data_IF_424326580285
#
_entry.id   IF_424326580285
#
_cell.length_a   1.000
_cell.length_b   1.000
_cell.length_c   1.000
_cell.angle_alpha   90.00
_cell.angle_beta   90.00
_cell.angle_gamma   90.00
#
_symmetry.space_group_name_H-M   'P 1'
#
loop_
_entity.id
_entity.type
_entity.pdbx_description
1 polymer ?
#
# COMPACT_ATOMS: atom_id res chain seq x y z
N UNK A 1 21.45 42.37 84.36
CA UNK A 1 22.27 42.76 83.23
C UNK A 1 22.47 41.79 82.36
N UNK A 2 22.06 42.32 80.96
CA UNK A 2 22.45 41.28 79.33
C UNK A 2 22.12 40.00 79.44
N UNK A 3 21.26 40.26 78.36
CA UNK A 3 20.45 40.40 76.86
C UNK A 3 21.29 39.97 76.08
N UNK A 4 20.64 39.02 74.98
CA UNK A 4 20.70 38.70 74.07
C UNK A 4 21.24 37.42 73.45
N UNK A 5 20.89 36.78 72.52
CA UNK A 5 20.47 36.83 71.43
C UNK A 5 20.14 35.25 70.81
N UNK A 6 19.16 34.53 70.79
CA UNK A 6 18.58 34.61 69.22
C UNK A 6 19.45 34.09 68.18
N UNK A 7 19.24 32.85 68.13
CA UNK A 7 19.44 32.63 66.84
C UNK A 7 18.26 31.17 66.31
N UNK A 8 17.84 31.76 65.53
CA UNK A 8 16.83 30.95 64.62
C UNK A 8 17.73 29.45 63.56
N UNK A 9 16.94 28.25 63.44
CA UNK A 9 15.83 27.80 63.36
C UNK A 9 16.11 28.16 61.67
N UNK A 10 16.58 27.08 61.18
CA UNK A 10 16.50 26.59 59.90
C UNK A 10 16.36 25.23 59.68
N UNK A 11 15.30 24.64 59.71
CA UNK A 11 14.68 23.51 59.48
C UNK A 11 14.70 23.48 57.59
N UNK A 12 15.81 22.47 57.19
CA UNK A 12 16.13 22.58 56.02
C UNK A 12 14.75 22.20 55.09
N UNK A 13 13.95 22.52 54.72
CA UNK A 13 13.25 22.17 53.57
C UNK A 13 13.37 21.78 52.74
N UNK A 14 13.36 20.24 52.33
CA UNK A 14 13.94 19.40 51.29
C UNK A 14 12.99 19.96 50.00
N UNK A 15 12.68 20.83 49.18
CA UNK A 15 12.64 21.04 48.14
C UNK A 15 12.58 20.59 47.16
N UNK A 16 11.61 19.44 46.75
CA UNK A 16 12.70 18.15 45.71
C UNK A 16 12.87 19.31 44.29
N UNK A 17 14.02 19.71 44.12
CA UNK A 17 14.91 19.64 42.47
C UNK A 17 13.51 19.61 41.12
N UNK A 18 12.58 20.39 41.08
CA UNK A 18 12.01 20.08 40.03
C UNK A 18 12.83 19.89 38.55
N UNK A 19 13.35 18.55 38.24
CA UNK A 19 13.71 18.99 36.95
C UNK A 19 13.38 18.79 35.31
N UNK A 20 13.71 20.11 35.22
CA UNK A 20 12.65 20.46 33.89
C UNK A 20 13.10 19.34 33.06
N UNK A 21 14.17 18.66 32.75
CA UNK A 21 14.54 17.25 31.76
C UNK A 21 13.09 16.45 31.99
N UNK A 22 12.47 16.26 32.99
CA UNK A 22 11.04 14.91 33.53
C UNK A 22 10.17 15.72 33.02
N UNK A 23 9.68 16.81 32.86
CA UNK A 23 8.34 17.35 32.29
C UNK A 23 9.05 17.65 30.59
N UNK A 24 9.86 17.83 30.20
CA UNK A 24 10.24 17.88 28.57
C UNK A 24 9.88 16.35 28.13
N UNK A 25 10.18 15.37 29.00
CA UNK A 25 10.18 13.78 28.20
C UNK A 25 9.16 13.85 28.34
N UNK A 26 8.20 14.03 29.29
CA UNK A 26 6.83 13.53 29.52
C UNK A 26 6.00 14.18 28.61
N UNK A 27 5.70 15.48 27.95
CA UNK A 27 5.23 16.01 27.21
C UNK A 27 5.73 15.43 25.91
N UNK A 28 6.77 15.13 25.46
CA UNK A 28 7.10 14.49 24.29
C UNK A 28 6.35 13.23 24.28
N UNK A 29 6.57 12.44 25.62
CA UNK A 29 5.96 10.88 25.12
C UNK A 29 4.39 11.12 25.02
N UNK A 30 3.87 11.89 25.63
CA UNK A 30 2.38 11.70 25.67
C UNK A 30 2.25 12.76 24.02
N UNK A 31 2.83 13.13 23.60
CA UNK A 31 2.66 13.80 21.83
C UNK A 31 2.86 12.90 21.07
N UNK A 32 3.66 11.86 21.11
CA UNK A 32 4.21 10.54 20.41
C UNK A 32 3.31 9.99 20.39
N UNK A 33 2.76 9.17 21.59
CA UNK A 33 1.81 8.14 21.78
C UNK A 33 0.28 8.64 21.10
N UNK A 34 -0.16 10.09 20.65
CA UNK A 34 -1.48 10.44 20.48
C UNK A 34 -1.13 10.33 18.73
N UNK A 35 0.00 11.09 17.83
CA UNK A 35 0.92 10.68 16.43
C UNK A 35 0.37 9.20 16.34
N UNK A 36 0.95 8.51 17.21
CA UNK A 36 1.78 7.15 17.05
C UNK A 36 0.17 6.39 17.25
N UNK A 37 -0.50 6.18 17.96
CA UNK A 37 -2.12 5.91 17.66
C UNK A 37 -2.82 6.06 16.55
N UNK A 38 -3.14 7.71 16.19
CA UNK A 38 -2.92 8.24 14.86
C UNK A 38 -2.52 7.08 13.54
N UNK A 39 -1.90 7.45 13.64
CA UNK A 39 -0.48 6.78 12.59
C UNK A 39 -1.33 5.21 12.32
N UNK A 40 -0.90 4.72 13.55
CA UNK A 40 -0.92 2.96 13.55
C UNK A 40 -2.52 2.61 13.26
N UNK A 41 -3.44 3.65 13.41
CA UNK A 41 -5.20 3.65 13.27
C UNK A 41 -4.94 3.44 11.56
N UNK A 42 -4.60 4.48 11.34
CA UNK A 42 -4.84 4.76 9.93
C UNK A 42 -3.91 3.54 8.73
N UNK A 43 -2.70 3.33 9.56
CA UNK A 43 -2.41 2.05 8.62
C UNK A 43 -3.19 0.65 8.74
N UNK A 44 -3.09 0.62 10.01
CA UNK A 44 -4.33 -0.71 10.49
C UNK A 44 -5.82 -0.66 9.74
N UNK A 45 -6.17 0.51 9.36
CA UNK A 45 -7.38 0.23 8.44
C UNK A 45 -7.33 0.03 7.07
N UNK A 46 -6.19 0.39 6.45
CA UNK A 46 -5.68 0.12 4.94
C UNK A 46 -5.09 -1.24 5.23
N UNK A 47 -4.39 -1.63 5.74
CA UNK A 47 -3.77 -2.87 6.15
C UNK A 47 -4.43 -4.13 6.06
N UNK A 48 -6.02 -4.08 6.94
CA UNK A 48 -6.89 -4.56 7.53
C UNK A 48 -8.21 -4.75 6.06
N UNK A 49 -8.48 -3.84 5.33
CA UNK A 49 -8.88 -3.61 4.49
C UNK A 49 -8.65 -4.31 3.17
N UNK A 50 -7.58 -3.79 3.08
CA UNK A 50 -6.67 -4.83 1.89
C UNK A 50 -6.26 -6.49 2.18
N UNK A 51 -6.04 -6.55 3.30
CA UNK A 51 -5.79 -8.23 3.70
C UNK A 51 -7.20 -8.13 3.46
N UNK A 52 -8.31 -8.10 4.01
CA UNK A 52 -9.92 -8.47 3.60
C UNK A 52 -10.29 -8.97 2.11
N UNK A 53 -9.38 -7.78 1.43
CA UNK A 53 -10.11 -8.19 -0.02
C UNK A 53 -9.06 -8.78 -0.48
N UNK A 54 -7.80 -9.08 -0.08
CA UNK A 54 -6.46 -10.03 -0.37
C UNK A 54 -7.09 -11.52 -0.54
N UNK A 55 -7.55 -11.65 0.83
CA UNK A 55 -7.94 -12.70 1.50
C UNK A 55 -9.26 -13.23 0.54
N UNK A 56 -10.29 -11.89 0.41
CA UNK A 56 -11.73 -12.26 -0.68
C UNK A 56 -10.95 -12.91 -2.47
N UNK A 57 -9.68 -12.12 -2.59
CA UNK A 57 -9.41 -12.38 -3.82
C UNK A 57 -8.45 -14.05 -4.16
N UNK A 58 -8.23 -14.59 -2.84
CA UNK A 58 -8.13 -16.22 -2.85
C UNK A 58 -7.02 -16.27 -3.59
N UNK A 59 -6.51 -17.41 -4.33
CA UNK A 59 -5.08 -17.64 -4.82
C UNK A 59 -4.75 -17.22 -6.09
N UNK A 60 -6.08 -16.35 -7.34
CA UNK A 60 -5.76 -15.77 -8.15
C UNK A 60 -5.28 -13.89 -7.95
N UNK A 61 -5.57 -14.08 -6.46
CA UNK A 61 -5.40 -12.46 -6.12
C UNK A 61 -3.54 -12.65 -5.89
N UNK A 62 -3.02 -13.87 -5.46
CA UNK A 62 -1.57 -14.07 -5.28
C UNK A 62 -0.92 -13.84 -6.46
N UNK A 63 -1.51 -14.60 -7.43
CA UNK A 63 -1.09 -15.06 -8.52
C UNK A 63 -0.65 -14.07 -9.51
N UNK A 64 -1.70 -13.11 -9.71
CA UNK A 64 -1.94 -12.00 -10.53
C UNK A 64 -1.24 -10.99 -9.65
N UNK A 65 -1.12 -10.91 -8.35
CA UNK A 65 0.03 -10.05 -7.77
C UNK A 65 1.75 -10.32 -8.09
N UNK A 66 2.18 -11.63 -8.14
CA UNK A 66 3.21 -12.21 -8.76
C UNK A 66 3.68 -12.01 -9.66
N UNK A 67 2.44 -11.97 -10.58
CA UNK A 67 2.68 -11.36 -11.86
C UNK A 67 3.14 -10.08 -12.27
N UNK A 68 2.40 -9.24 -11.73
CA UNK A 68 2.50 -8.07 -11.58
C UNK A 68 4.04 -7.64 -11.02
N UNK A 69 4.37 -7.95 -10.34
CA UNK A 69 6.00 -7.83 -9.90
C UNK A 69 6.74 -8.45 -10.43
N UNK A 70 6.79 -9.42 -11.09
CA UNK A 70 7.43 -10.24 -12.07
C UNK A 70 7.46 -9.46 -13.94
N UNK A 71 6.74 -9.02 -14.16
CA UNK A 71 6.64 -8.43 -15.54
C UNK A 71 6.97 -6.53 -15.14
N UNK A 72 6.93 -5.85 -13.43
CA UNK A 72 7.18 -4.86 -13.74
C UNK A 72 5.92 -3.83 -13.84
N UNK A 73 4.66 -4.48 -14.32
CA UNK A 73 3.75 -3.68 -14.93
C UNK A 73 2.28 -4.17 -13.99
N UNK A 74 1.67 -3.25 -13.09
CA UNK A 74 0.20 -3.70 -12.64
C UNK A 74 -0.53 -3.95 -13.63
N UNK A 75 -1.55 -4.91 -13.32
CA UNK A 75 -2.62 -5.11 -14.09
C UNK A 75 -3.57 -3.78 -14.14
N UNK A 76 -3.50 -2.66 -13.20
CA UNK A 76 -4.24 -1.67 -13.35
C UNK A 76 -3.59 -0.78 -14.24
N UNK A 77 -2.54 -0.66 -14.17
CA UNK A 77 -1.38 0.05 -15.57
C UNK A 77 -1.81 -0.48 -16.84
N UNK A 78 -1.92 -1.66 -16.56
CA UNK A 78 -2.23 -2.48 -18.29
C UNK A 78 -3.44 -2.07 -18.88
N UNK A 79 -4.57 -2.00 -17.80
CA UNK A 79 -5.52 -1.75 -18.62
C UNK A 79 -5.81 -0.68 -18.64
N UNK A 80 -4.75 0.33 -18.22
CA UNK A 80 -4.80 1.69 -18.40
C UNK A 80 -3.95 2.17 -19.55
N UNK A 81 -2.95 1.29 -19.92
CA UNK A 81 -2.47 1.45 -21.58
C UNK A 81 -2.97 0.80 -22.40
N UNK A 82 -3.80 0.15 -22.08
CA UNK A 82 -5.10 -0.41 -23.50
C UNK A 82 -6.29 0.57 -23.31
N UNK A 83 -6.52 1.03 -22.29
CA UNK A 83 -8.23 1.32 -22.04
C UNK A 83 -9.22 0.80 -22.14
N UNK A 84 -8.87 -0.72 -21.11
CA UNK A 84 -9.97 -1.53 -20.91
C UNK A 84 -10.28 -1.18 -19.71
N UNK A 85 -11.65 -1.62 -19.33
CA UNK A 85 -12.46 -1.59 -17.77
C UNK A 85 -12.55 -2.76 -17.38
N UNK A 86 -13.04 -3.84 -18.57
CA UNK A 86 -13.85 -5.09 -18.62
C UNK A 86 -12.28 -5.99 -19.28
N UNK A 87 -12.13 -7.36 -18.31
CA UNK A 87 -11.61 -8.35 -19.08
C UNK A 87 -11.84 -9.36 -20.00
N UNK A 88 -12.10 -8.86 -21.11
CA UNK A 88 -12.80 -9.13 -21.90
C UNK A 88 -11.79 -9.55 -23.25
N UNK A 89 -12.06 -10.75 -23.66
CA UNK A 89 -10.31 -10.96 -24.54
C UNK A 89 -10.79 -9.98 -25.92
N UNK A 90 -12.00 -9.55 -26.15
CA UNK A 90 -12.43 -9.20 -27.44
C UNK A 90 -12.04 -8.24 -27.47
N UNK A 91 -12.33 -7.07 -26.12
CA UNK A 91 -12.03 -5.12 -26.23
C UNK A 91 -10.41 -5.34 -26.11
N UNK A 92 -9.55 -6.28 -25.50
CA UNK A 92 -8.10 -6.00 -25.23
C UNK A 92 -7.88 -6.29 -26.73
N UNK A 93 -8.19 -7.57 -27.62
CA UNK A 93 -7.24 -7.93 -28.35
C UNK A 93 -7.35 -6.26 -29.52
N UNK A 94 -8.68 -6.21 -29.82
CA UNK A 94 -9.05 -4.68 -30.58
C UNK A 94 -8.37 -3.68 -30.22
N UNK A 95 -8.02 -3.54 -29.08
CA UNK A 95 -7.55 -2.09 -28.69
C UNK A 95 -6.43 -2.10 -28.38
N UNK A 96 -5.57 -3.72 -28.24
CA UNK A 96 -4.10 -4.03 -28.45
C UNK A 96 -3.59 -3.78 -30.13
N UNK A 97 -4.78 -4.14 -31.13
CA UNK A 97 -4.44 -4.28 -32.35
C UNK A 97 -4.28 -2.67 -32.98
N UNK A 98 -5.20 -1.82 -32.59
CA UNK A 98 -5.51 -0.25 -33.11
C UNK A 98 -3.89 0.58 -32.24
N UNK A 99 -4.07 0.07 -30.94
CA UNK A 99 -2.86 0.61 -30.38
C UNK A 99 -1.58 0.43 -30.58
N UNK A 100 -1.12 -0.67 -31.41
CA UNK A 100 -0.20 -1.11 -31.94
C UNK A 100 0.41 -0.56 -33.42
N UNK A 101 -1.11 -0.44 -33.72
CA UNK A 101 -0.84 -0.35 -35.75
C UNK A 101 -0.79 1.43 -35.60
N UNK A 102 -1.10 2.33 -34.66
CA UNK A 102 -1.00 3.66 -34.69
C UNK A 102 0.09 4.04 -34.14
N UNK A 103 0.98 3.40 -33.24
CA UNK A 103 2.67 3.60 -33.05
C UNK A 103 3.59 2.50 -33.84
N UNK A 104 3.07 2.32 -34.69
CA UNK A 104 4.22 1.89 -35.42
C UNK A 104 5.14 3.07 -35.65
N UNK A 105 6.71 2.60 -35.74
CA UNK A 105 8.04 3.24 -36.22
C UNK A 105 7.67 3.84 -37.93
N UNK A 106 6.82 3.14 -38.50
CA UNK A 106 6.94 3.03 -39.97
C UNK A 106 5.58 4.49 -40.46
N UNK A 107 5.15 4.50 -39.29
CA UNK A 107 4.08 5.47 -39.22
C UNK A 107 4.42 6.76 -38.48
N UNK A 108 5.72 7.01 -37.77
CA UNK A 108 5.88 8.25 -37.01
C UNK A 108 5.36 7.51 -35.78
N UNK A 109 5.41 6.59 -34.96
CA UNK A 109 4.95 5.98 -34.03
C UNK A 109 6.48 5.56 -33.03
N UNK A 110 6.57 5.64 -31.34
CA UNK A 110 7.53 5.51 -30.99
C UNK A 110 8.16 3.51 -30.13
N UNK A 111 8.89 3.47 -30.59
CA UNK A 111 9.45 1.70 -30.44
C UNK A 111 8.57 1.84 -28.49
N UNK A 112 9.18 2.74 -28.42
CA UNK A 112 8.97 2.54 -26.54
C UNK A 112 7.38 2.53 -25.94
N UNK A 113 6.29 3.22 -26.85
CA UNK A 113 5.00 3.27 -26.63
C UNK A 113 4.28 1.91 -27.28
N UNK A 114 4.76 1.25 -27.94
CA UNK A 114 4.62 0.09 -29.01
C UNK A 114 5.38 -0.99 -28.00
N UNK A 115 6.40 -0.83 -27.30
CA UNK A 115 6.59 -1.89 -26.05
C UNK A 115 5.90 -1.73 -25.11
N UNK A 116 5.25 -1.08 -24.51
CA UNK A 116 4.67 -0.67 -23.53
C UNK A 116 2.89 -1.09 -23.47
N UNK A 117 2.74 -0.91 -25.20
CA UNK A 117 1.56 -1.88 -25.70
C UNK A 117 1.49 -2.79 -25.57
N UNK A 118 2.64 -3.78 -25.91
CA UNK A 118 3.15 -5.04 -25.91
C UNK A 118 3.18 -5.07 -24.81
N UNK A 119 3.89 -5.05 -23.41
CA UNK A 119 4.39 -5.32 -22.46
C UNK A 119 2.86 -5.66 -21.55
N UNK A 120 1.66 -4.33 -21.64
CA UNK A 120 0.24 -4.33 -21.27
C UNK A 120 -0.41 -5.43 -21.75
N UNK A 121 -0.36 -5.51 -23.21
CA UNK A 121 -1.13 -7.20 -23.37
C UNK A 121 -0.46 -8.03 -23.04
N UNK A 122 0.71 -8.74 -22.51
CA UNK A 122 1.24 -9.79 -22.09
C UNK A 122 0.44 -10.11 -20.96
N UNK A 123 0.86 -8.77 -19.76
CA UNK A 123 0.43 -8.82 -18.26
C UNK A 123 -1.40 -9.26 -18.59
N UNK A 124 -2.45 -8.46 -19.08
CA UNK A 124 -3.39 -8.78 -19.11
C UNK A 124 -3.99 -10.20 -20.00
N UNK A 125 -3.25 -10.94 -21.05
CA UNK A 125 -3.41 -12.40 -20.85
C UNK A 125 -3.55 -13.02 -19.87
N UNK A 126 -2.04 -12.87 -19.12
CA UNK A 126 -1.15 -13.69 -18.59
C UNK A 126 -2.66 -13.62 -16.87
N UNK A 127 -3.36 -12.29 -16.80
CA UNK A 127 -5.02 -12.17 -15.85
C UNK A 127 -5.51 -12.92 -16.40
N UNK A 128 -5.82 -13.29 -17.85
CA UNK A 128 -6.79 -14.34 -18.15
C UNK A 128 -6.89 -16.01 -18.21
N UNK A 129 -5.57 -15.88 -18.15
CA UNK A 129 -5.07 -17.01 -17.95
C UNK A 129 -5.53 -17.69 -16.54
N UNK A 130 -5.12 -16.73 -15.79
CA UNK A 130 -4.99 -17.17 -14.09
C UNK A 130 -6.41 -17.28 -13.85
N UNK A 131 -7.65 -16.55 -14.08
CA UNK A 131 -8.80 -16.63 -13.99
C UNK A 131 -9.30 -17.91 -14.64
N UNK A 132 -9.33 -18.14 -15.76
CA UNK A 132 -9.56 -19.52 -16.74
C UNK A 132 -9.42 -21.02 -16.34
N UNK A 133 -8.00 -20.41 -15.21
CA UNK A 133 -7.58 -21.88 -14.44
C UNK A 133 -7.75 -22.00 -12.92
N UNK A 134 -8.58 -20.57 -12.15
CA UNK A 134 -9.00 -20.61 -11.18
C UNK A 134 -10.75 -21.21 -11.73
N UNK A 135 -11.50 -20.78 -12.86
CA UNK A 135 -12.84 -21.65 -12.75
C UNK A 135 -12.53 -22.72 -12.83
N UNK A 136 -12.23 -23.35 -13.78
CA UNK A 136 -11.99 -24.59 -13.73
C UNK A 136 -11.38 -25.58 -12.95
N UNK A 137 -10.62 -25.23 -11.62
CA UNK A 137 -10.67 -25.68 -10.35
C UNK A 137 -11.97 -25.48 -9.84
N UNK A 138 -12.73 -24.38 -9.98
CA UNK A 138 -13.30 -24.05 -8.60
C UNK A 138 -14.71 -25.32 -9.82
N UNK A 139 -14.79 -25.61 -10.48
CA UNK A 139 -15.76 -26.77 -11.23
C UNK A 139 -15.53 -27.95 -11.18
N UNK A 140 -14.29 -28.01 -11.04
CA UNK A 140 -14.04 -29.36 -10.49
C UNK A 140 -13.94 -29.85 -9.21
N UNK A 141 -14.33 -29.06 -7.72
CA UNK A 141 -14.27 -29.42 -6.60
C UNK A 141 -16.14 -29.85 -6.58
N UNK A 142 -16.59 -30.99 -6.07
CA UNK A 142 -18.14 -31.03 -5.80
C UNK A 142 -17.91 -30.74 -4.72
N UNK A 143 -19.20 -29.97 -4.77
CA UNK A 143 -19.95 -29.19 -3.54
C UNK A 143 -20.08 -30.50 -2.61
N UNK A 144 -19.56 -30.14 -1.39
CA UNK A 144 -20.07 -31.58 -0.28
C UNK A 144 -21.14 -30.59 0.12
#
# INVERSE_FOLDING_TARGET
RGGGLSVPGDSLGFTPAVCPAKYLAQIIVMGAQVVGRAFARALRQEFAASRAAADARGRAGHQSAAASNLSGLSLQEAQQILNVSKLSPEEIQKNYEHLFKVNDKSVGGSFYLQSKVVRAWERLQEELRIQAQENREKEQMPKT
#
